data_IF_416701118620
#
_entry.id   IF_416701118620
#
_cell.length_a   1.000
_cell.length_b   1.000
_cell.length_c   1.000
_cell.angle_alpha   90.00
_cell.angle_beta   90.00
_cell.angle_gamma   90.00
#
_symmetry.space_group_name_H-M   'P 1'
#
loop_
_entity.id
_entity.type
_entity.pdbx_description
1 polymer ?
#
# COMPACT_ATOMS: atom_id res chain seq x y z
N UNK A 1 -0.05 2.98 12.52
CA UNK A 1 1.16 2.11 12.83
C UNK A 1 2.14 2.64 14.21
N UNK A 2 2.28 2.13 14.74
CA UNK A 2 2.87 2.68 16.25
C UNK A 2 4.29 2.90 15.73
N UNK A 3 5.12 3.17 16.62
CA UNK A 3 6.34 4.17 16.85
C UNK A 3 7.06 2.64 16.73
N UNK A 4 7.32 1.42 17.82
CA UNK A 4 7.61 0.07 18.09
C UNK A 4 7.43 -0.50 16.93
N UNK A 5 6.33 -0.84 16.06
CA UNK A 5 6.06 -1.34 15.21
C UNK A 5 6.21 -0.98 13.87
N UNK A 6 7.03 0.61 13.38
CA UNK A 6 7.70 1.05 12.79
C UNK A 6 9.05 0.81 12.76
N UNK A 7 9.77 0.50 14.19
CA UNK A 7 11.22 0.72 14.35
C UNK A 7 10.99 -0.94 13.78
N UNK A 8 10.09 -1.90 14.43
CA UNK A 8 10.28 -3.34 14.18
C UNK A 8 10.11 -3.34 12.50
N UNK A 9 9.28 -2.92 12.05
CA UNK A 9 9.07 -2.89 10.27
C UNK A 9 10.41 -2.38 10.01
N UNK A 10 11.05 -1.47 9.52
CA UNK A 10 12.55 -0.92 9.45
C UNK A 10 13.37 -2.19 9.62
N UNK A 11 13.58 -2.44 10.49
CA UNK A 11 14.38 -3.32 10.81
C UNK A 11 13.98 -4.95 10.39
N UNK A 12 12.75 -5.02 9.73
CA UNK A 12 12.29 -6.74 9.86
C UNK A 12 12.31 -6.50 7.82
N UNK A 13 12.92 -5.04 7.16
CA UNK A 13 12.75 -4.94 5.97
C UNK A 13 14.37 -4.96 5.58
N UNK A 14 15.44 -3.94 6.53
CA UNK A 14 16.93 -4.25 6.42
C UNK A 14 17.95 -5.35 7.05
N UNK A 15 16.88 -6.02 7.81
CA UNK A 15 17.42 -6.79 8.17
C UNK A 15 18.26 -8.20 6.64
N UNK A 16 19.36 -9.00 7.42
CA UNK A 16 20.14 -9.92 6.13
C UNK A 16 19.07 -10.82 6.60
N UNK A 17 19.28 -11.90 5.16
CA UNK A 17 18.26 -12.78 4.33
C UNK A 17 16.98 -12.17 4.60
N UNK A 18 15.58 -13.58 4.52
CA UNK A 18 14.43 -13.56 3.93
C UNK A 18 13.40 -12.22 5.01
N UNK A 19 12.91 -11.49 4.24
CA UNK A 19 11.81 -10.57 5.20
C UNK A 19 10.68 -11.81 5.52
N UNK A 20 10.07 -11.78 6.67
CA UNK A 20 8.86 -12.00 6.78
C UNK A 20 7.28 -11.20 6.26
N UNK A 21 6.74 -11.90 4.96
CA UNK A 21 6.13 -11.24 4.12
C UNK A 21 4.81 -11.69 4.90
N UNK A 22 4.37 -12.38 5.15
CA UNK A 22 3.16 -12.37 6.44
C UNK A 22 2.86 -11.68 7.33
N UNK A 23 4.04 -11.52 8.08
CA UNK A 23 4.37 -10.60 9.24
C UNK A 23 3.71 -9.46 9.12
N UNK A 24 4.65 -8.69 7.94
CA UNK A 24 4.26 -7.68 6.60
C UNK A 24 2.69 -7.44 6.45
N UNK A 25 2.21 -8.14 6.08
CA UNK A 25 1.18 -8.22 5.63
C UNK A 25 0.13 -8.19 6.48
N UNK A 26 0.22 -8.50 8.13
CA UNK A 26 -0.26 -8.49 9.43
C UNK A 26 -0.71 -7.38 10.16
N UNK A 27 0.60 -6.24 9.39
CA UNK A 27 0.63 -5.28 10.18
C UNK A 27 -0.28 -4.48 9.25
N UNK A 28 -0.66 -4.36 8.61
CA UNK A 28 -1.88 -3.59 7.73
C UNK A 28 -1.47 -3.01 6.25
N UNK A 29 -2.39 -2.08 5.86
CA UNK A 29 -1.94 -1.93 4.49
C UNK A 29 -0.96 -0.65 4.36
N UNK A 30 -0.67 0.00 5.08
CA UNK A 30 0.76 1.12 5.37
C UNK A 30 1.96 0.10 5.42
N UNK A 31 2.33 -0.95 5.72
CA UNK A 31 3.70 -1.38 5.78
C UNK A 31 3.65 -2.26 4.56
N UNK A 32 2.26 -2.87 3.94
CA UNK A 32 2.25 -3.18 2.54
C UNK A 32 2.58 -2.89 1.61
N UNK A 33 2.45 -1.00 1.56
CA UNK A 33 2.83 -0.10 0.90
C UNK A 33 4.04 0.46 0.81
N UNK A 34 4.17 0.39 2.11
CA UNK A 34 6.15 0.93 2.51
C UNK A 34 6.73 -0.45 1.72
N UNK A 35 6.81 -1.37 1.66
CA UNK A 35 7.49 -2.75 1.65
C UNK A 35 7.10 -2.46 -0.07
N UNK A 36 6.20 -2.53 -0.54
CA UNK A 36 6.41 -1.94 -2.46
C UNK A 36 6.75 -1.02 -2.79
N UNK A 37 7.09 0.11 -1.92
CA UNK A 37 7.91 1.18 -2.60
C UNK A 37 9.57 0.82 -2.02
N UNK A 38 10.00 -0.03 -1.32
CA UNK A 38 10.74 -0.65 -0.73
C UNK A 38 11.16 -1.75 -1.99
N UNK A 39 10.53 -2.36 -2.52
CA UNK A 39 11.11 -3.34 -3.57
C UNK A 39 11.55 -2.59 -4.87
N UNK A 40 11.65 -1.52 -5.23
CA UNK A 40 11.57 -0.65 -6.01
C UNK A 40 13.04 0.01 -5.67
N UNK A 41 13.41 0.20 -4.65
CA UNK A 41 14.72 1.01 -4.56
C UNK A 41 16.09 0.06 -4.14
N UNK A 42 16.82 -0.50 -5.33
CA UNK A 42 17.80 -1.09 -5.28
C UNK A 42 19.10 -0.74 -4.84
N UNK A 43 19.07 0.96 -4.52
CA UNK A 43 19.62 1.51 -4.29
C UNK A 43 19.89 1.57 -2.39
N UNK A 44 18.85 1.03 -1.46
CA UNK A 44 18.31 0.92 -0.35
C UNK A 44 18.96 -0.32 -0.10
N UNK A 45 18.31 -1.50 -0.70
CA UNK A 45 18.31 -3.01 -0.63
C UNK A 45 19.21 -3.57 -1.54
N UNK A 46 19.60 -4.89 -0.86
CA UNK A 46 19.76 -5.83 -2.28
C UNK A 46 19.21 -6.42 -3.25
N UNK A 47 19.42 -6.79 -4.11
CA UNK A 47 18.81 -6.88 -5.35
C UNK A 47 17.19 -8.26 -5.01
N UNK A 48 18.05 -9.38 -4.12
CA UNK A 48 17.45 -10.26 -3.63
C UNK A 48 16.47 -10.15 -3.07
N UNK A 49 16.35 -9.09 -1.89
CA UNK A 49 15.45 -8.52 -0.73
C UNK A 49 14.04 -7.94 -1.61
N UNK A 50 14.56 -7.07 -2.57
CA UNK A 50 13.45 -6.05 -3.20
C UNK A 50 12.88 -7.44 -4.27
N UNK A 51 13.39 -8.49 -4.78
CA UNK A 51 12.89 -9.29 -5.39
C UNK A 51 12.03 -10.45 -4.65
N UNK A 52 11.96 -10.30 -3.30
CA UNK A 52 11.34 -11.04 -2.53
C UNK A 52 10.24 -10.08 -2.13
N UNK A 53 10.31 -8.97 -1.86
CA UNK A 53 9.17 -7.96 -1.58
C UNK A 53 8.34 -8.02 -3.20
N UNK A 54 8.95 -7.75 -3.87
CA UNK A 54 7.89 -7.48 -5.06
C UNK A 54 6.69 -8.45 -5.02
N UNK A 55 7.12 -10.18 -4.27
CA UNK A 55 5.98 -11.00 -3.91
C UNK A 55 4.36 -10.29 -3.39
N UNK A 56 4.93 -9.13 -2.95
CA UNK A 56 3.87 -8.51 -2.02
C UNK A 56 3.24 -7.19 -3.21
N UNK A 57 2.89 -7.46 -4.31
CA UNK A 57 2.54 -7.32 -5.67
C UNK A 57 1.18 -8.20 -5.86
N UNK A 58 1.43 -9.16 -5.64
CA UNK A 58 0.99 -10.76 -6.38
C UNK A 58 0.26 -11.07 -4.99
N UNK A 59 0.63 -11.14 -3.68
CA UNK A 59 0.31 -11.34 -2.78
C UNK A 59 -0.51 -10.65 -1.85
N UNK A 60 -1.54 -9.78 -2.99
CA UNK A 60 -3.22 -9.20 -1.80
C UNK A 60 -3.71 -10.43 -1.66
N UNK A 61 -3.08 -11.63 -0.74
CA UNK A 61 -4.28 -12.28 -0.70
C UNK A 61 -5.60 -12.12 -0.16
N UNK A 62 -6.65 -12.78 -1.12
CA UNK A 62 -8.17 -12.93 -1.16
C UNK A 62 -7.95 -13.29 0.30
N UNK A 63 -8.02 -12.01 1.08
CA UNK A 63 -8.88 -11.69 2.41
C UNK A 63 -10.25 -11.67 2.54
N UNK A 64 -10.36 -12.54 3.17
CA UNK A 64 -11.68 -13.33 3.07
C UNK A 64 -12.58 -11.77 2.46
N UNK A 65 -13.82 -12.64 1.37
CA UNK A 65 -14.64 -11.68 0.79
C UNK A 65 -15.11 -11.02 2.19
N UNK A 66 -15.01 -9.76 1.96
CA UNK A 66 -15.49 -8.05 2.35
C UNK A 66 -16.70 -8.51 1.31
N UNK A 67 -18.44 -8.79 2.25
CA UNK A 67 -19.68 -9.18 1.79
C UNK A 67 -19.35 -7.78 0.75
N UNK A 68 -19.47 -8.20 -0.38
CA UNK A 68 -19.52 -7.20 -1.58
C UNK A 68 -20.73 -6.88 -1.80
N UNK A 69 -21.51 -7.40 -1.58
CA UNK A 69 -23.21 -7.37 -1.51
C UNK A 69 -23.30 -6.10 -0.78
N UNK A 70 -22.73 -6.50 0.70
CA UNK A 70 -22.42 -5.37 1.69
C UNK A 70 -22.07 -3.89 1.76
N UNK A 71 -21.18 -4.02 0.88
CA UNK A 71 -20.62 -3.11 0.19
C UNK A 71 -21.56 -2.05 -0.78
N UNK A 72 -21.49 -2.66 -1.97
CA UNK A 72 -22.45 -2.13 -3.09
C UNK A 72 -24.11 -1.85 -2.26
N UNK A 73 -24.40 -2.52 -1.31
CA UNK A 73 -25.79 -1.84 -1.05
C UNK A 73 -25.25 -0.70 0.19
N UNK A 74 -24.47 -0.34 0.71
CA UNK A 74 -23.90 0.71 1.54
C UNK A 74 -23.06 1.71 0.93
N UNK A 75 -22.75 1.52 -0.57
CA UNK A 75 -21.79 2.79 -1.07
C UNK A 75 -21.97 2.78 -2.74
N UNK A 76 -23.07 1.70 -3.12
CA UNK A 76 -22.92 2.22 -4.42
C UNK A 76 -23.86 3.36 -4.79
N UNK A 77 -23.76 4.18 -6.08
CA UNK A 77 -24.70 5.44 -5.99
C UNK A 77 -25.93 4.67 -6.37
N UNK A 78 -26.89 5.67 -6.44
CA UNK A 78 -28.52 5.29 -6.70
C UNK A 78 -28.40 4.77 -8.30
N UNK A 79 -29.13 3.88 -8.10
CA UNK A 79 -29.62 3.25 -10.16
C UNK A 79 -28.03 2.51 -10.29
N UNK A 80 -27.35 1.80 -9.67
CA UNK A 80 -26.23 1.39 -9.85
C UNK A 80 -26.95 -0.36 -10.03
N UNK A 81 -27.98 -0.91 -9.15
CA UNK A 81 -28.38 -2.38 -9.57
C UNK A 81 -29.19 -2.07 -10.66
N UNK A 82 -29.63 -0.84 -11.13
CA UNK A 82 -30.46 -0.83 -12.16
C UNK A 82 -29.95 -0.58 -13.55
N UNK A 83 -28.63 -0.35 -13.41
CA UNK A 83 -27.77 0.02 -14.65
C UNK A 83 -26.47 -1.25 -14.99
N UNK A 84 -27.48 -2.23 -14.16
CA UNK A 84 -26.67 -3.93 -14.47
C UNK A 84 -27.20 -5.01 -14.91
N UNK A 85 -26.74 -5.43 -15.83
CA UNK A 85 -27.62 -6.71 -16.09
C UNK A 85 -27.30 -7.96 -15.51
N UNK A 86 -25.91 -8.06 -15.45
CA UNK A 86 -25.08 -9.36 -14.44
C UNK A 86 -23.91 -8.62 -14.09
N UNK A 87 -23.87 -9.52 -12.67
CA UNK A 87 -22.50 -9.22 -11.84
C UNK A 87 -21.77 -10.65 -11.76
N UNK A 88 -20.45 -10.98 -11.53
CA UNK A 88 -19.96 -11.76 -11.29
C UNK A 88 -19.68 -11.78 -9.95
N UNK A 89 -20.10 -12.98 -9.20
CA UNK A 89 -19.72 -12.95 -7.80
C UNK A 89 -18.18 -13.35 -7.23
N UNK A 90 -17.95 -13.76 -8.25
CA UNK A 90 -16.51 -14.27 -7.97
C UNK A 90 -15.48 -13.41 -8.82
N UNK A 91 -14.43 -12.63 -7.90
CA UNK A 91 -13.30 -11.73 -8.16
C UNK A 91 -12.49 -12.30 -9.11
N UNK A 92 -12.80 -11.45 -11.18
CA UNK A 92 -11.38 -11.45 -11.15
C UNK A 92 -10.06 -10.92 -10.80
N UNK A 93 -10.04 -10.09 -9.78
CA UNK A 93 -8.70 -10.06 -8.99
C UNK A 93 -8.77 -9.55 -7.73
N UNK A 94 -8.23 -10.08 -6.84
CA UNK A 94 -8.23 -8.96 -5.42
C UNK A 94 -6.79 -8.11 -5.22
N UNK A 95 -6.99 -7.28 -4.95
CA UNK A 95 -5.84 -6.06 -4.97
C UNK A 95 -5.79 -5.58 -3.52
N UNK A 96 -5.11 -4.91 -2.98
CA UNK A 96 -4.24 -4.75 -1.67
C UNK A 96 -5.62 -3.36 -1.00
N UNK A 97 -6.67 -2.89 -1.91
CA UNK A 97 -7.95 -2.37 -1.07
C UNK A 97 -8.87 -2.04 -1.87
N UNK A 98 -9.17 -3.43 -2.54
CA UNK A 98 -10.42 -3.77 -3.22
C UNK A 98 -10.57 -5.29 -4.22
N UNK A 99 -11.23 -5.23 -5.20
CA UNK A 99 -11.66 -6.44 -5.81
C UNK A 99 -12.36 -5.68 -6.81
N UNK A 100 -11.79 -6.55 -7.88
CA UNK A 100 -12.36 -6.25 -9.31
C UNK A 100 -13.53 -7.35 -9.96
N UNK A 101 -14.36 -6.98 -10.28
CA UNK A 101 -15.12 -7.87 -10.52
C UNK A 101 -15.55 -7.68 -12.48
N UNK A 102 -16.20 -8.90 -12.92
CA UNK A 102 -16.64 -8.51 -14.27
C UNK A 102 -18.72 -8.26 -13.80
N UNK A 103 -19.18 -7.47 -14.95
CA UNK A 103 -20.48 -7.15 -14.80
C UNK A 103 -20.56 -6.98 -16.12
N UNK A 104 -22.10 -7.18 -16.66
CA UNK A 104 -22.30 -6.84 -17.99
C UNK A 104 -23.73 -5.21 -17.87
N UNK A 105 -23.97 -4.58 -18.47
CA UNK A 105 -24.46 -3.28 -18.27
C UNK A 105 -25.99 -3.74 -18.96
N UNK A 106 -27.35 -3.04 -18.69
CA UNK A 106 -27.94 -3.05 -19.01
C UNK A 106 -28.64 -2.47 -20.92
N UNK A 107 -27.60 -1.76 -21.08
CA UNK A 107 -27.17 -1.99 -22.86
C UNK A 107 -26.50 -3.08 -23.16
N UNK A 108 -26.16 -4.04 -22.61
CA UNK A 108 -24.86 -4.80 -23.52
C UNK A 108 -23.37 -4.73 -23.47
N UNK A 109 -22.91 -3.61 -22.99
CA UNK A 109 -21.66 -3.26 -22.53
C UNK A 109 -21.14 -4.69 -21.41
N UNK A 110 -19.62 -4.80 -21.54
CA UNK A 110 -19.14 -5.46 -20.89
C UNK A 110 -18.06 -4.50 -19.70
N UNK A 111 -18.22 -4.38 -18.86
CA UNK A 111 -17.26 -3.61 -18.04
C UNK A 111 -16.67 -4.59 -17.13
N UNK A 112 -15.67 -3.57 -15.63
CA UNK A 112 -14.90 -4.25 -14.78
C UNK A 112 -15.36 -3.30 -13.42
N UNK A 113 -15.65 -3.53 -12.95
CA UNK A 113 -16.34 -2.89 -11.39
C UNK A 113 -15.32 -3.35 -9.92
N UNK A 114 -14.51 -2.20 -9.47
CA UNK A 114 -13.48 -1.93 -8.37
C UNK A 114 -14.37 -1.79 -7.49
N UNK A 115 -14.78 -3.00 -6.57
CA UNK A 115 -15.25 -2.52 -5.18
C UNK A 115 -14.05 -2.15 -3.78
N UNK A 116 -14.26 -1.41 -3.48
CA UNK A 116 -13.18 -0.93 -2.49
C UNK A 116 -13.82 -0.94 -1.39
N UNK A 117 -12.83 -1.78 -0.27
CA UNK A 117 -13.12 -2.31 0.60
C UNK A 117 -13.52 -1.28 1.70
N UNK A 118 -14.44 -1.83 2.65
CA UNK A 118 -15.40 -0.89 3.64
C UNK A 118 -14.11 -0.82 4.69
N UNK A 119 -13.52 0.22 4.50
CA UNK A 119 -12.91 1.04 5.78
C UNK A 119 -11.01 0.71 5.96
N UNK A 120 -10.57 0.87 5.13
CA UNK A 120 -8.87 0.71 5.46
C UNK A 120 -8.55 2.42 5.49
N UNK A 121 -9.71 3.13 4.93
CA UNK A 121 -9.12 4.81 4.71
C UNK A 121 -9.32 5.29 5.59
N UNK A 122 -9.88 4.93 6.94
CA UNK A 122 -9.40 5.92 8.28
C UNK A 122 -8.47 5.42 8.98
N UNK A 123 -8.04 4.09 9.17
CA UNK A 123 -6.55 3.34 9.34
C UNK A 123 -6.11 3.52 9.20
N UNK A 124 -5.78 3.79 7.64
CA UNK A 124 -4.48 4.17 6.92
C UNK A 124 -4.36 5.12 7.00
N UNK A 125 -5.34 6.47 6.93
CA UNK A 125 -4.87 8.12 7.28
C UNK A 125 -4.54 8.17 8.68
N UNK A 126 -5.38 7.10 9.59
CA UNK A 126 -4.66 7.23 11.10
C UNK A 126 -2.93 7.54 11.40
N UNK A 127 -2.56 6.03 10.44
CA UNK A 127 -1.52 5.93 10.71
C UNK A 127 -0.67 6.45 9.87
N UNK A 128 -0.87 6.63 8.71
CA UNK A 128 -0.28 7.64 7.70
C UNK A 128 -0.06 8.94 9.16
N UNK A 129 -1.05 9.49 9.49
CA UNK A 129 -0.68 11.07 10.41
C UNK A 129 0.04 10.52 11.58
N UNK A 130 0.03 9.52 11.73
CA UNK A 130 1.33 8.91 13.15
C UNK A 130 2.78 8.66 12.46
N UNK A 131 2.71 8.24 11.33
CA UNK A 131 4.21 8.07 11.17
C UNK A 131 4.73 9.56 10.36
N UNK A 132 4.05 10.54 9.63
CA UNK A 132 4.16 11.79 9.58
C UNK A 132 4.55 12.54 11.03
N UNK A 133 4.32 12.18 12.19
CA UNK A 133 4.90 13.02 12.99
C UNK A 133 5.96 12.50 13.20
N UNK A 134 6.07 10.97 13.52
CA UNK A 134 7.22 10.42 14.27
C UNK A 134 8.38 11.67 13.08
N UNK A 135 8.39 11.06 11.96
CA UNK A 135 9.06 11.72 10.88
C UNK A 135 9.75 12.76 11.27
N UNK A 136 8.43 14.01 11.43
CA UNK A 136 8.70 15.68 11.87
C UNK A 136 9.58 15.84 13.40
N UNK A 137 9.38 14.66 14.06
CA UNK A 137 10.34 14.64 15.32
C UNK A 137 11.72 14.39 15.26
N UNK A 138 11.81 13.09 14.45
CA UNK A 138 13.11 12.88 13.90
C UNK A 138 13.92 13.48 13.41
N UNK A 139 13.43 13.92 12.04
CA UNK A 139 14.30 15.00 11.73
C UNK A 139 14.36 16.29 12.42
N UNK A 140 13.25 17.18 13.76
CA UNK A 140 13.39 18.19 14.34
C UNK A 140 14.59 17.68 15.49
N UNK A 141 14.77 16.27 16.15
CA UNK A 141 15.93 16.18 16.88
C UNK A 141 17.16 15.78 16.26
N UNK A 142 17.04 16.07 14.49
CA UNK A 142 18.67 15.52 14.07
C UNK A 142 19.07 16.33 14.00
N UNK A 143 20.85 16.58 14.55
CA UNK A 143 21.39 17.82 14.58
C UNK A 143 22.14 18.18 13.09
N UNK A 144 21.55 17.07 12.48
CA UNK A 144 22.73 16.67 11.00
C UNK A 144 22.22 17.10 9.63
N UNK A 145 21.05 17.88 9.61
CA UNK A 145 20.25 18.26 8.03
C UNK A 145 20.05 20.02 7.94
N UNK A 146 21.08 20.62 8.80
CA UNK A 146 21.58 21.85 8.43
C UNK A 146 22.95 22.33 8.16
N UNK A 147 23.78 20.99 7.89
CA UNK A 147 25.23 21.89 7.63
C UNK A 147 25.23 21.52 6.09
N UNK A 148 25.30 22.12 4.65
CA UNK A 148 25.95 22.25 4.27
C UNK A 148 25.91 21.64 2.84
N UNK A 149 24.53 21.79 1.64
CA UNK A 149 24.81 21.15 0.47
C UNK A 149 25.39 22.16 -0.49
N UNK A 150 26.92 22.56 0.30
CA UNK A 150 27.86 23.66 -1.12
C UNK A 150 28.08 22.16 -2.18
N UNK A 151 27.91 22.03 -3.13
CA UNK A 151 28.09 21.21 -4.47
C UNK A 151 29.91 21.38 -4.58
N UNK A 152 30.22 19.90 -4.66
CA UNK A 152 31.79 19.82 -5.25
C UNK A 152 31.57 20.08 -6.36
N UNK A 153 32.83 21.50 -6.76
CA UNK A 153 33.33 21.85 -7.67
C UNK A 153 33.60 23.34 -7.80
N UNK A 154 33.49 23.98 -7.00
CA UNK A 154 33.83 25.74 -7.30
C UNK A 154 35.04 26.28 -6.68
N UNK A 155 36.50 24.93 -6.43
CA UNK A 155 37.70 25.71 -6.26
C UNK A 155 38.60 25.96 -8.03
N UNK A 156 38.50 27.72 -7.70
CA UNK A 156 39.48 27.78 -8.53
C UNK A 156 40.38 27.59 -9.61
N UNK A 157 40.23 27.85 -10.65
CA UNK A 157 41.79 28.30 -11.78
C UNK A 157 41.37 29.85 -12.04
N UNK A 158 42.51 30.67 -11.69
CA UNK A 158 42.76 31.53 -11.86
C UNK A 158 43.81 31.96 -13.32
#
# INVERSE_FOLDING_TARGET
MRLLTFLRFYREIRKEGPADLDWIQRQGLLAVKLSQIFALRPDMLSIEKCRQLQKMYRNASTIPSEDVERILKERAPSGFYDSIAWFDEEPLAAASVGQVHRATLTNGEEVVIKVVKANHKESFHRDVKRMMRMMRLAISLSPKTQEGGEPPGTSQTR
#
